data_IF_719889242654
#
_entry.id   IF_719889242654
#
_cell.length_a   1.000
_cell.length_b   1.000
_cell.length_c   1.000
_cell.angle_alpha   90.00
_cell.angle_beta   90.00
_cell.angle_gamma   90.00
#
_symmetry.space_group_name_H-M   'P 1'
#
loop_
_entity.id
_entity.type
_entity.pdbx_description
1 polymer ?
#
# COMPACT_ATOMS: atom_id res chain seq x y z
N UNK A 1 12.02 -83.91 70.74
CA UNK A 1 11.13 -83.10 69.94
C UNK A 1 10.59 -83.72 68.74
N UNK A 2 9.60 -84.61 69.48
CA UNK A 2 8.37 -85.14 68.80
C UNK A 2 7.95 -84.75 67.17
N UNK A 3 7.74 -85.95 66.76
CA UNK A 3 7.42 -85.70 64.87
C UNK A 3 5.87 -85.09 65.68
N UNK A 4 5.55 -85.16 65.88
CA UNK A 4 3.66 -84.58 66.32
C UNK A 4 3.92 -82.87 66.71
N UNK A 5 4.90 -82.02 66.66
CA UNK A 5 5.19 -80.68 66.77
C UNK A 5 5.50 -80.28 65.19
N UNK A 6 6.51 -80.78 64.59
CA UNK A 6 6.99 -80.60 63.18
C UNK A 6 6.42 -80.91 62.24
N UNK A 7 5.05 -81.20 62.64
CA UNK A 7 3.44 -81.69 61.73
C UNK A 7 2.60 -80.69 61.90
N UNK A 8 2.43 -80.17 63.10
CA UNK A 8 1.51 -79.09 63.23
C UNK A 8 1.63 -77.87 62.89
N UNK A 9 3.37 -77.55 63.11
CA UNK A 9 4.13 -76.00 62.69
C UNK A 9 3.81 -76.27 60.84
N UNK A 10 4.42 -77.57 59.96
CA UNK A 10 3.79 -77.38 59.01
C UNK A 10 2.89 -77.03 58.16
N UNK A 11 1.43 -77.39 58.79
CA UNK A 11 -0.24 -77.42 58.68
C UNK A 11 -0.29 -75.76 58.87
N UNK A 12 0.08 -75.36 60.25
CA UNK A 12 -0.02 -73.97 60.55
C UNK A 12 0.61 -72.85 58.97
N UNK A 13 1.71 -73.42 59.34
CA UNK A 13 2.21 -72.44 58.09
C UNK A 13 1.58 -72.55 56.74
N UNK A 14 0.97 -73.84 56.29
CA UNK A 14 0.41 -74.12 55.19
C UNK A 14 -0.58 -73.04 55.07
N UNK A 15 -1.44 -73.03 56.44
CA UNK A 15 -2.71 -72.05 56.38
C UNK A 15 -2.46 -70.26 56.17
N UNK A 16 -1.52 -70.42 56.66
CA UNK A 16 -1.23 -68.62 56.68
C UNK A 16 -0.36 -68.35 55.38
N UNK A 17 -0.27 -69.05 54.07
CA UNK A 17 -0.27 -68.80 52.86
C UNK A 17 -1.04 -68.60 51.79
N UNK A 18 -2.40 -68.98 52.23
CA UNK A 18 -3.87 -68.61 52.00
C UNK A 18 -3.83 -67.56 51.63
N UNK A 19 -3.46 -66.58 50.53
CA UNK A 19 -3.93 -65.25 50.55
C UNK A 19 -5.34 -64.96 49.95
N UNK A 20 -5.99 -64.35 50.60
CA UNK A 20 -7.36 -63.72 50.27
C UNK A 20 -7.58 -63.75 48.92
N UNK A 21 -8.60 -64.53 48.77
CA UNK A 21 -9.71 -65.00 47.54
C UNK A 21 -10.47 -63.37 47.40
N UNK A 22 -10.24 -62.79 46.05
CA UNK A 22 -11.10 -62.03 45.98
C UNK A 22 -12.39 -62.37 45.88
N UNK A 23 -13.33 -61.73 46.01
CA UNK A 23 -14.65 -62.76 46.01
C UNK A 23 -15.38 -61.86 44.81
N UNK A 24 -15.70 -62.41 43.52
CA UNK A 24 -16.00 -61.72 42.55
C UNK A 24 -17.56 -61.01 42.97
N UNK A 25 -17.58 -59.77 43.00
CA UNK A 25 -19.24 -58.74 43.06
C UNK A 25 -19.72 -58.77 41.71
N UNK A 26 -21.19 -59.51 41.59
CA UNK A 26 -21.82 -59.36 40.80
C UNK A 26 -22.84 -58.44 41.04
N UNK A 27 -23.30 -57.22 39.95
CA UNK A 27 -24.18 -56.80 40.22
C UNK A 27 -25.38 -56.89 38.98
N UNK A 28 -27.02 -57.24 39.86
CA UNK A 28 -27.76 -57.46 39.67
C UNK A 28 -29.19 -56.47 38.94
N UNK A 29 -28.36 -55.96 37.60
CA UNK A 29 -29.07 -55.24 36.55
C UNK A 29 -30.65 -55.20 36.23
N UNK A 30 -31.60 -56.36 36.72
CA UNK A 30 -32.44 -56.63 36.45
C UNK A 30 -33.49 -56.42 37.86
N UNK A 31 -32.74 -55.96 39.10
CA UNK A 31 -33.84 -55.69 40.25
C UNK A 31 -34.42 -54.82 40.01
N UNK A 32 -35.53 -55.17 40.19
CA UNK A 32 -36.83 -53.25 40.70
C UNK A 32 -36.16 -52.14 41.37
N UNK A 33 -35.51 -52.39 42.14
CA UNK A 33 -34.45 -51.15 43.37
C UNK A 33 -32.99 -50.52 42.11
N UNK A 34 -33.21 -51.14 41.35
CA UNK A 34 -32.34 -50.60 40.71
C UNK A 34 -32.26 -49.63 39.52
N UNK A 35 -31.53 -48.02 39.76
CA UNK A 35 -32.00 -46.72 39.15
C UNK A 35 -31.15 -47.03 38.02
N UNK A 36 -31.28 -47.20 36.62
CA UNK A 36 -31.32 -47.35 35.77
C UNK A 36 -31.46 -46.49 34.06
N UNK A 37 -30.57 -45.63 33.99
CA UNK A 37 -30.33 -44.21 33.00
C UNK A 37 -29.74 -44.87 32.04
N UNK A 38 -29.78 -45.13 30.79
CA UNK A 38 -29.59 -45.77 29.26
C UNK A 38 -29.71 -44.50 28.32
N UNK A 39 -28.73 -44.19 27.79
CA UNK A 39 -27.71 -43.39 26.84
C UNK A 39 -27.67 -44.28 25.71
N UNK A 40 -28.05 -43.36 24.83
CA UNK A 40 -28.17 -43.38 23.52
C UNK A 40 -26.52 -43.41 22.87
N UNK A 41 -25.66 -43.73 22.13
CA UNK A 41 -24.37 -43.30 21.89
C UNK A 41 -24.07 -43.27 19.95
N UNK A 42 -25.53 -43.57 19.77
CA UNK A 42 -25.62 -43.86 18.33
C UNK A 42 -26.72 -42.64 17.61
N UNK A 43 -27.30 -42.46 18.29
CA UNK A 43 -28.59 -41.72 17.70
C UNK A 43 -28.69 -40.07 18.95
N UNK A 44 -28.57 -39.03 18.37
CA UNK A 44 -29.04 -38.01 19.12
C UNK A 44 -30.32 -37.35 18.95
N UNK A 45 -31.12 -37.27 19.72
CA UNK A 45 -32.46 -36.85 19.83
C UNK A 45 -32.38 -35.29 19.28
N UNK A 46 -33.60 -34.73 19.40
CA UNK A 46 -34.14 -33.68 19.35
C UNK A 46 -33.94 -32.95 20.34
N UNK A 47 -33.18 -31.97 20.72
CA UNK A 47 -33.51 -31.29 21.59
C UNK A 47 -34.13 -30.09 21.67
N UNK A 48 -35.89 -30.08 22.61
CA UNK A 48 -36.88 -29.32 22.72
C UNK A 48 -36.03 -27.77 23.38
N UNK A 49 -35.65 -27.17 22.43
CA UNK A 49 -35.05 -25.86 22.61
C UNK A 49 -36.28 -25.17 23.31
N UNK A 50 -36.47 -24.99 24.59
CA UNK A 50 -37.41 -23.94 25.12
C UNK A 50 -37.46 -22.28 24.16
N UNK A 51 -38.78 -22.11 24.31
CA UNK A 51 -38.65 -20.79 23.35
C UNK A 51 -38.28 -19.60 24.21
N UNK A 52 -37.13 -18.83 23.94
CA UNK A 52 -36.30 -18.08 24.92
C UNK A 52 -37.53 -16.63 24.93
N UNK A 53 -37.85 -16.35 25.89
CA UNK A 53 -39.09 -15.65 26.48
C UNK A 53 -37.76 -14.43 25.76
N UNK A 54 -38.36 -13.50 24.80
CA UNK A 54 -37.60 -12.20 24.22
C UNK A 54 -38.28 -11.24 24.53
N UNK A 55 -37.56 -9.97 25.61
CA UNK A 55 -38.38 -8.94 25.98
C UNK A 55 -38.17 -8.36 24.65
N UNK A 56 -39.37 -7.57 24.08
CA UNK A 56 -39.38 -6.65 23.21
C UNK A 56 -39.68 -5.45 23.77
N UNK A 57 -38.64 -4.33 23.75
CA UNK A 57 -39.31 -2.78 24.20
C UNK A 57 -38.87 -2.20 22.92
N UNK A 58 -40.35 -1.17 22.64
CA UNK A 58 -40.00 0.11 21.84
C UNK A 58 -39.15 1.06 22.14
N UNK A 59 -38.30 1.11 21.21
CA UNK A 59 -37.62 2.20 21.62
C UNK A 59 -37.55 3.67 19.84
N UNK A 60 -37.25 4.74 20.81
CA UNK A 60 -37.49 5.30 19.66
C UNK A 60 -36.60 5.90 19.16
N UNK A 61 -35.60 5.45 18.06
CA UNK A 61 -34.63 5.87 17.52
C UNK A 61 -34.46 7.75 16.38
N UNK A 62 -33.84 7.93 16.71
CA UNK A 62 -33.21 9.04 16.22
C UNK A 62 -32.66 9.04 14.77
N UNK A 63 -33.13 8.86 13.78
CA UNK A 63 -32.46 8.98 12.15
C UNK A 63 -31.68 10.13 12.02
N UNK A 64 -30.35 10.36 12.41
CA UNK A 64 -29.50 11.25 12.10
C UNK A 64 -28.69 11.38 10.42
N UNK A 65 -28.86 11.97 9.74
CA UNK A 65 -28.23 11.93 8.67
C UNK A 65 -27.03 12.50 8.89
N UNK A 66 -25.80 12.31 8.52
CA UNK A 66 -24.63 13.28 8.27
C UNK A 66 -24.63 14.63 7.06
N UNK A 67 -24.50 15.46 7.65
CA UNK A 67 -24.66 16.42 6.61
C UNK A 67 -23.17 16.25 5.64
N UNK A 68 -23.76 16.65 4.55
CA UNK A 68 -22.58 16.43 3.59
C UNK A 68 -21.39 17.59 3.36
N UNK A 69 -21.96 18.64 3.86
CA UNK A 69 -21.26 19.80 3.96
C UNK A 69 -20.74 20.16 5.36
N UNK A 70 -19.49 20.80 5.35
CA UNK A 70 -19.17 21.83 6.56
C UNK A 70 -18.49 23.06 5.93
N UNK A 71 -17.58 23.64 7.02
CA UNK A 71 -16.93 24.58 6.80
C UNK A 71 -15.41 25.01 7.70
N UNK A 72 -14.56 24.90 6.74
CA UNK A 72 -13.49 25.69 7.21
C UNK A 72 -12.96 26.61 7.63
N UNK A 73 -11.45 27.27 8.26
CA UNK A 73 -11.20 28.65 8.24
C UNK A 73 -10.29 28.00 7.24
N UNK A 74 -9.91 28.71 6.31
CA UNK A 74 -8.61 29.03 5.00
C UNK A 74 -7.95 30.28 5.40
N UNK A 75 -6.66 30.25 5.46
CA UNK A 75 -5.47 31.26 5.51
C UNK A 75 -4.65 30.71 4.06
N UNK A 76 -4.69 31.89 3.57
CA UNK A 76 -4.32 31.67 1.89
C UNK A 76 -2.85 32.70 2.13
N UNK A 77 -1.87 32.54 1.95
CA UNK A 77 -0.64 32.90 1.29
C UNK A 77 0.40 33.36 0.27
N UNK A 78 0.67 33.93 -0.77
CA UNK A 78 1.15 34.08 -1.82
C UNK A 78 2.19 35.33 -2.03
N UNK A 79 3.39 34.97 -2.14
CA UNK A 79 4.60 35.90 -2.33
C UNK A 79 5.21 35.41 -3.85
N UNK A 80 4.70 36.31 -4.35
CA UNK A 80 4.98 36.83 -6.04
C UNK A 80 6.69 37.47 -6.10
N UNK A 81 7.73 36.99 -6.66
CA UNK A 81 8.82 37.62 -6.58
C UNK A 81 9.39 37.94 -8.23
N UNK A 82 8.86 39.35 -8.40
CA UNK A 82 9.85 40.01 -9.71
C UNK A 82 10.86 39.90 -9.20
N UNK A 83 12.06 38.95 -9.87
CA UNK A 83 13.71 39.95 -9.85
C UNK A 83 14.53 40.15 -10.92
N UNK A 84 14.98 41.00 -10.65
CA UNK A 84 15.99 41.34 -11.67
C UNK A 84 17.56 40.90 -11.03
N UNK A 85 18.47 40.58 -11.95
CA UNK A 85 20.43 39.91 -11.80
C UNK A 85 20.73 40.92 -12.89
N UNK A 86 21.72 41.81 -12.35
CA UNK A 86 22.73 42.51 -12.65
C UNK A 86 24.20 42.68 -12.62
N UNK A 87 24.98 42.20 -13.76
CA UNK A 87 26.19 42.19 -13.41
C UNK A 87 27.08 43.55 -12.92
N UNK A 88 27.60 43.40 -11.72
CA UNK A 88 28.12 44.48 -10.77
C UNK A 88 29.54 44.68 -11.65
N UNK A 89 29.66 46.03 -12.53
CA UNK A 89 31.30 46.05 -13.06
C UNK A 89 32.36 46.56 -12.06
N UNK A 90 33.32 47.02 -12.15
CA UNK A 90 34.71 47.41 -11.64
C UNK A 90 34.50 48.70 -11.53
N UNK A 91 33.22 49.12 -11.90
CA UNK A 91 33.12 50.95 -11.58
C UNK A 91 31.73 51.37 -11.27
N UNK A 92 31.11 50.12 -10.80
CA UNK A 92 29.68 49.89 -10.43
C UNK A 92 29.17 50.25 -11.96
N UNK A 93 29.35 49.74 -12.76
CA UNK A 93 28.43 49.79 -13.81
C UNK A 93 27.48 48.67 -14.11
N UNK A 94 25.99 48.43 -14.19
CA UNK A 94 25.39 47.71 -13.86
C UNK A 94 25.15 47.26 -16.01
N UNK A 95 25.01 45.64 -15.66
CA UNK A 95 25.20 45.31 -16.48
C UNK A 95 23.86 44.19 -16.65
N UNK A 96 23.00 44.25 -18.12
CA UNK A 96 22.21 42.99 -17.96
C UNK A 96 23.32 41.46 -18.23
N UNK A 97 22.13 40.57 -17.67
CA UNK A 97 22.96 39.90 -17.78
C UNK A 97 21.75 38.43 -18.58
N UNK A 98 21.76 37.05 -18.87
CA UNK A 98 21.28 36.22 -20.05
C UNK A 98 20.41 35.68 -18.79
N UNK A 99 19.16 35.55 -18.73
CA UNK A 99 18.04 35.23 -17.99
C UNK A 99 17.70 35.86 -16.63
N UNK A 100 18.42 37.34 -16.59
CA UNK A 100 18.59 38.44 -15.86
C UNK A 100 16.94 38.46 -14.89
N UNK A 101 15.56 38.67 -15.69
CA UNK A 101 14.85 39.37 -14.95
C UNK A 101 13.80 37.92 -15.36
N UNK A 102 12.83 37.36 -14.21
CA UNK A 102 12.17 36.42 -14.08
C UNK A 102 11.24 36.69 -13.08
N UNK A 103 10.05 36.12 -12.74
CA UNK A 103 8.96 35.96 -12.37
C UNK A 103 8.33 35.04 -11.88
N UNK A 104 8.31 34.58 -9.99
CA UNK A 104 8.14 33.44 -9.53
C UNK A 104 7.26 33.16 -8.61
N UNK A 105 6.32 32.53 -8.08
CA UNK A 105 5.60 32.25 -7.13
C UNK A 105 6.42 31.63 -5.95
N UNK A 106 6.84 32.05 -4.87
CA UNK A 106 8.03 31.45 -3.66
C UNK A 106 6.81 30.44 -2.64
N UNK A 107 7.31 29.55 -2.71
CA UNK A 107 6.89 28.32 -1.55
C UNK A 107 6.71 28.65 -0.08
N UNK A 108 5.55 28.81 0.62
CA UNK A 108 5.28 29.61 1.57
C UNK A 108 4.86 28.56 2.85
N UNK A 109 5.57 28.08 3.90
CA UNK A 109 5.44 27.29 4.72
C UNK A 109 4.28 27.53 5.35
N UNK A 110 3.28 26.38 6.34
CA UNK A 110 2.22 26.90 6.99
C UNK A 110 2.92 27.39 8.36
N UNK A 111 3.95 27.91 8.78
CA UNK A 111 3.89 28.63 9.79
C UNK A 111 4.46 29.66 9.59
N UNK A 112 5.32 30.02 8.20
CA UNK A 112 5.64 31.35 8.12
C UNK A 112 4.37 31.99 7.31
N UNK A 113 3.29 31.53 6.82
CA UNK A 113 2.14 31.92 6.30
C UNK A 113 1.17 32.49 7.66
N UNK A 114 0.58 31.16 8.42
CA UNK A 114 0.54 31.91 10.24
C UNK A 114 0.82 32.76 10.85
N UNK A 115 2.52 32.94 10.89
CA UNK A 115 3.28 33.95 11.25
C UNK A 115 2.60 35.56 10.60
N UNK A 116 2.64 35.18 8.79
CA UNK A 116 2.66 36.68 8.28
C UNK A 116 0.88 37.28 9.19
N UNK A 117 -0.02 36.24 8.93
CA UNK A 117 -1.26 36.54 9.50
C UNK A 117 -1.69 37.18 10.74
N UNK A 118 -0.78 36.71 11.64
CA UNK A 118 -0.92 36.92 13.30
C UNK A 118 0.08 37.66 13.15
N UNK A 119 1.73 37.81 13.28
CA UNK A 119 2.24 39.10 13.45
C UNK A 119 2.35 40.18 12.32
N UNK A 120 2.03 39.76 11.36
CA UNK A 120 2.59 41.14 10.31
C UNK A 120 3.38 41.31 9.63
N UNK A 121 4.27 40.47 9.39
CA UNK A 121 5.79 40.49 9.42
C UNK A 121 6.43 39.14 8.49
N UNK A 122 7.29 39.18 7.75
CA UNK A 122 7.91 38.28 6.69
C UNK A 122 8.85 38.54 6.86
N UNK A 123 9.71 37.62 6.85
CA UNK A 123 11.37 38.04 6.26
C UNK A 123 12.08 36.98 5.48
N UNK A 124 12.56 37.49 4.45
CA UNK A 124 13.52 37.27 3.40
C UNK A 124 14.74 37.89 3.39
N UNK A 125 15.81 37.09 2.99
CA UNK A 125 17.08 37.58 2.53
C UNK A 125 17.98 38.79 3.15
N UNK A 126 17.56 38.34 4.35
CA UNK A 126 18.06 39.46 5.29
C UNK A 126 17.34 40.70 5.39
N UNK A 127 15.88 40.92 4.88
CA UNK A 127 15.41 42.25 4.56
C UNK A 127 13.77 41.66 5.99
N UNK A 128 13.28 42.06 6.51
CA UNK A 128 12.57 42.06 7.52
C UNK A 128 11.33 43.28 6.64
N UNK A 129 10.16 42.42 6.68
CA UNK A 129 8.56 43.49 5.84
C UNK A 129 7.77 43.33 7.06
N UNK A 130 7.32 44.32 7.68
CA UNK A 130 6.01 44.76 8.31
C UNK A 130 5.04 45.88 8.05
N UNK A 131 4.13 45.26 8.53
CA UNK A 131 2.49 45.93 8.74
C UNK A 131 1.75 45.22 7.42
N UNK A 132 2.29 43.52 7.08
CA UNK A 132 1.30 42.93 6.58
C UNK A 132 -0.37 42.57 7.15
N UNK A 133 -1.04 42.47 6.86
CA UNK A 133 -2.49 42.62 6.92
C UNK A 133 -2.95 41.39 6.22
N UNK A 134 -4.64 40.73 6.97
CA UNK A 134 -4.91 39.87 5.94
C UNK A 134 -6.03 40.61 4.96
N UNK A 135 -6.46 40.42 3.69
CA UNK A 135 -7.39 40.67 2.92
C UNK A 135 -6.42 41.52 2.29
N UNK A 136 -5.13 41.87 1.98
CA UNK A 136 -4.02 43.12 1.76
C UNK A 136 -3.30 42.37 0.59
N UNK A 137 -2.79 43.18 -0.15
CA UNK A 137 -1.81 43.03 -1.13
C UNK A 137 -1.19 44.37 -0.37
N UNK A 138 0.29 43.75 0.14
CA UNK A 138 1.46 44.44 0.03
C UNK A 138 2.46 44.55 -0.75
N UNK A 139 3.60 45.23 -1.76
CA UNK A 139 4.57 45.40 -2.02
C UNK A 139 5.86 45.99 -1.80
N UNK A 140 6.92 45.56 -1.35
CA UNK A 140 7.89 45.87 -1.18
C UNK A 140 9.23 45.99 -2.02
N UNK A 141 10.69 46.56 -2.21
CA UNK A 141 11.40 46.53 -2.80
C UNK A 141 13.06 45.25 -1.96
N UNK A 142 13.23 44.38 -2.03
CA UNK A 142 14.05 43.30 -1.88
C UNK A 142 15.44 43.23 -2.68
N UNK A 143 16.66 43.24 -1.49
CA UNK A 143 17.75 42.79 -2.42
C UNK A 143 18.16 41.56 -1.82
N UNK A 144 18.39 40.74 -2.70
CA UNK A 144 18.15 39.32 -2.61
C UNK A 144 19.87 38.78 -2.69
N UNK A 145 20.73 39.48 -3.37
CA UNK A 145 21.92 39.31 -2.85
C UNK A 145 23.00 40.54 -4.11
N UNK A 146 23.98 40.94 -3.09
CA UNK A 146 24.93 41.83 -3.62
C UNK A 146 24.26 42.94 -2.65
N UNK A 147 25.06 44.04 -3.19
CA UNK A 147 24.48 44.84 -2.30
C UNK A 147 24.46 46.40 -3.47
N UNK A 148 23.50 47.40 -3.15
CA UNK A 148 23.11 49.11 -4.10
C UNK A 148 23.41 49.85 -2.62
N UNK A 149 24.36 51.03 -3.00
CA UNK A 149 24.41 52.07 -1.99
C UNK A 149 23.13 53.12 -3.39
N UNK A 150 22.82 54.03 -2.26
CA UNK A 150 21.94 55.38 -2.61
C UNK A 150 22.84 56.19 -3.91
N UNK A 151 24.03 56.20 -3.35
CA UNK A 151 24.85 56.49 -4.55
C UNK A 151 25.49 55.86 -5.83
N UNK A 152 24.29 55.00 -5.78
CA UNK A 152 24.70 54.06 -6.84
C UNK A 152 25.69 52.75 -7.25
N UNK A 153 26.70 52.99 -5.83
CA UNK A 153 27.62 51.63 -5.84
C UNK A 153 27.16 51.09 -6.07
N UNK A 154 27.63 49.38 -6.82
CA UNK A 154 27.13 48.16 -6.13
C UNK A 154 28.13 47.31 -5.91
N UNK A 155 28.76 46.37 -4.95
CA UNK A 155 29.24 45.33 -4.94
C UNK A 155 28.61 43.91 -5.27
N UNK A 156 28.74 42.87 -6.22
CA UNK A 156 28.40 42.01 -6.83
C UNK A 156 28.68 40.75 -5.66
N UNK A 157 27.59 39.96 -5.70
CA UNK A 157 27.72 38.31 -5.28
C UNK A 157 27.46 37.23 -5.73
N UNK A 158 27.83 36.18 -5.56
CA UNK A 158 27.35 34.83 -6.32
C UNK A 158 25.75 34.97 -5.83
N UNK A 159 24.93 34.51 -6.86
CA UNK A 159 23.76 33.93 -6.70
C UNK A 159 23.10 32.84 -7.72
N UNK A 160 22.12 32.01 -7.39
CA UNK A 160 22.11 30.88 -7.97
C UNK A 160 20.23 30.60 -7.85
N UNK A 161 19.83 30.56 -8.58
CA UNK A 161 18.33 30.04 -8.16
C UNK A 161 18.05 28.77 -10.09
N UNK A 162 16.87 28.33 -9.61
CA UNK A 162 16.71 27.41 -10.66
C UNK A 162 16.39 27.97 -12.41
N UNK A 163 16.78 29.08 -12.79
CA UNK A 163 16.72 29.64 -13.74
C UNK A 163 18.39 29.81 -14.34
N UNK A 164 19.14 29.98 -13.25
CA UNK A 164 20.69 30.09 -13.79
C UNK A 164 21.55 30.44 -12.57
N UNK A 165 23.02 30.37 -12.70
CA UNK A 165 23.67 30.53 -11.48
C UNK A 165 24.73 32.03 -11.92
N UNK A 166 25.49 32.96 -11.26
CA UNK A 166 25.86 34.03 -12.04
C UNK A 166 26.56 34.45 -10.48
N UNK A 167 27.69 34.57 -10.72
CA UNK A 167 28.97 35.27 -10.30
C UNK A 167 28.84 36.92 -10.18
N UNK A 168 29.18 37.73 -9.22
CA UNK A 168 29.13 39.39 -8.99
C UNK A 168 28.10 39.53 -9.69
N UNK A 169 27.33 39.56 -9.31
CA UNK A 169 25.61 39.98 -9.79
C UNK A 169 25.00 40.79 -8.73
N UNK A 170 24.42 42.40 -8.77
CA UNK A 170 23.61 42.63 -7.75
C UNK A 170 22.27 41.52 -8.55
N UNK A 171 21.31 41.40 -7.54
CA UNK A 171 20.13 41.19 -7.79
C UNK A 171 19.06 41.72 -6.79
N UNK A 172 18.21 42.78 -7.72
CA UNK A 172 16.91 43.19 -6.97
C UNK A 172 15.66 42.85 -7.31
N UNK A 173 14.94 42.83 -6.28
CA UNK A 173 13.70 42.32 -6.56
C UNK A 173 12.52 43.27 -6.05
N UNK A 174 11.23 43.14 -6.28
CA UNK A 174 9.86 43.18 -5.98
C UNK A 174 8.83 42.12 -5.64
N UNK A 175 8.60 42.47 -4.04
CA UNK A 175 7.87 41.33 -3.36
C UNK A 175 6.43 41.69 -3.30
N UNK A 176 5.41 40.95 -4.32
CA UNK A 176 4.09 41.05 -3.83
C UNK A 176 3.63 40.16 -3.26
N UNK A 177 3.09 40.40 -2.16
CA UNK A 177 3.18 39.37 -1.26
C UNK A 177 1.37 39.89 -0.76
N UNK A 178 0.36 38.67 -1.13
CA UNK A 178 -1.14 38.69 -0.87
C UNK A 178 -1.53 37.55 0.69
N UNK A 179 -2.11 38.61 1.35
CA UNK A 179 -2.65 37.81 2.58
C UNK A 179 -4.58 37.42 2.28
N UNK A 180 -4.82 36.20 1.85
CA UNK A 180 -6.16 36.06 2.48
C UNK A 180 -6.54 35.29 3.42
N UNK A 181 -7.85 35.57 4.48
CA UNK A 181 -8.09 34.72 5.48
C UNK A 181 -10.19 34.88 4.65
N UNK A 182 -10.22 33.81 4.74
CA UNK A 182 -11.91 33.12 4.43
C UNK A 182 -12.44 31.86 5.05
N UNK A 183 -14.24 31.49 5.18
CA UNK A 183 -14.08 30.66 5.44
C UNK A 183 -14.54 29.38 4.07
N UNK A 184 -13.89 28.28 3.81
CA UNK A 184 -14.32 27.75 2.56
C UNK A 184 -15.57 26.54 2.67
N UNK A 185 -16.16 25.82 1.78
CA UNK A 185 -17.20 25.22 2.34
C UNK A 185 -16.31 23.76 1.83
N UNK A 186 -16.67 22.69 2.80
CA UNK A 186 -16.18 21.20 2.69
C UNK A 186 -17.08 20.37 2.33
N UNK A 187 -16.98 19.57 1.55
CA UNK A 187 -18.10 18.32 1.23
C UNK A 187 -17.30 16.68 2.35
N UNK A 188 -17.85 16.57 2.87
CA UNK A 188 -17.01 15.34 4.05
C UNK A 188 -17.26 14.68 3.16
N UNK A 189 -17.88 13.78 2.96
CA UNK A 189 -18.12 12.51 2.06
C UNK A 189 -17.10 12.42 0.71
N UNK A 190 -16.90 13.59 -0.11
CA UNK A 190 -15.74 13.27 -0.49
C UNK A 190 -14.22 13.76 -0.54
N UNK A 191 -13.99 13.95 0.75
CA UNK A 191 -12.92 14.55 1.38
C UNK A 191 -12.32 15.60 0.59
N UNK A 192 -13.15 16.61 0.39
CA UNK A 192 -12.75 18.40 -0.53
C UNK A 192 -13.45 19.05 -0.01
N UNK A 193 -12.33 19.90 0.50
CA UNK A 193 -12.98 21.56 -0.02
C UNK A 193 -12.33 22.27 -1.03
N UNK A 194 -13.72 23.32 -1.25
CA UNK A 194 -13.34 24.16 -2.26
C UNK A 194 -13.53 25.67 -1.88
N UNK A 195 -11.89 26.26 -2.57
CA UNK A 195 -11.56 27.17 -2.58
C UNK A 195 -12.49 28.20 -3.38
N UNK A 196 -12.21 29.75 -2.91
CA UNK A 196 -13.05 30.86 -3.81
C UNK A 196 -12.55 30.76 -5.09
N UNK A 197 -11.97 30.12 -5.70
CA UNK A 197 -10.97 29.97 -6.89
C UNK A 197 -11.89 29.12 -7.20
N UNK A 198 -12.58 28.16 -6.82
CA UNK A 198 -13.10 27.04 -7.57
C UNK A 198 -12.16 25.70 -7.40
N UNK A 199 -11.05 25.66 -7.00
CA UNK A 199 -9.98 24.68 -6.83
C UNK A 199 -10.60 23.93 -5.46
N UNK A 200 -10.80 22.39 -5.96
CA UNK A 200 -11.48 21.72 -5.20
C UNK A 200 -9.81 20.85 -4.70
N UNK A 201 -9.41 21.16 -3.05
CA UNK A 201 -8.59 20.40 -2.38
C UNK A 201 -9.27 19.48 -1.43
N UNK A 202 -8.02 18.29 -1.06
CA UNK A 202 -8.51 17.12 -0.68
C UNK A 202 -8.08 17.49 0.83
N UNK A 203 -9.19 17.29 1.67
CA UNK A 203 -9.94 17.75 2.71
C UNK A 203 -8.30 17.22 3.82
N UNK A 204 -8.25 15.93 3.76
CA UNK A 204 -7.00 15.41 4.44
C UNK A 204 -5.72 15.51 4.89
N UNK A 205 -5.51 16.61 3.44
CA UNK A 205 -4.03 16.93 3.06
C UNK A 205 -3.79 18.15 3.74
N UNK A 206 -4.63 18.84 4.35
CA UNK A 206 -4.62 20.36 5.30
C UNK A 206 -3.71 21.35 4.39
N UNK A 207 -3.11 21.28 2.82
CA UNK A 207 -2.53 22.37 2.54
C UNK A 207 -2.99 22.03 0.98
N UNK A 208 -2.80 22.66 -0.10
CA UNK A 208 -2.66 22.65 -1.16
C UNK A 208 -2.42 23.94 -1.58
N UNK A 209 -1.44 24.28 -2.75
CA UNK A 209 -1.35 26.09 -4.31
C UNK A 209 -2.48 26.02 -5.17
N UNK A 210 -2.87 27.10 -4.39
CA UNK A 210 -4.02 27.93 -5.71
C UNK A 210 -3.39 28.68 -6.40
N UNK A 211 -3.28 28.64 -7.83
CA UNK A 211 -2.79 29.77 -8.88
C UNK A 211 -3.42 30.76 -8.06
N UNK A 212 -4.44 31.31 -7.95
CA UNK A 212 -4.69 32.56 -7.59
C UNK A 212 -4.75 33.11 -5.98
N UNK A 213 -4.52 32.57 -5.20
CA UNK A 213 -4.70 32.34 -3.84
C UNK A 213 -3.33 31.85 -3.26
N UNK A 214 -2.20 31.40 -3.65
CA UNK A 214 -0.92 30.69 -3.23
C UNK A 214 -1.33 29.71 -2.43
N UNK A 215 -0.30 29.86 -1.72
CA UNK A 215 0.24 28.32 -0.53
C UNK A 215 -1.65 28.70 0.48
N UNK A 216 -2.36 27.62 0.70
CA UNK A 216 -3.61 27.64 1.21
C UNK A 216 -3.55 26.64 1.97
N UNK A 217 -3.99 26.91 3.31
CA UNK A 217 -4.03 26.45 4.77
C UNK A 217 -5.05 26.27 5.21
N UNK A 218 -5.85 24.91 6.16
CA UNK A 218 -6.62 24.76 7.13
C UNK A 218 -6.22 24.26 8.17
N UNK A 219 -7.04 24.27 8.98
CA UNK A 219 -6.95 23.43 10.19
C UNK A 219 -7.74 22.11 9.79
N UNK A 220 -6.93 20.41 10.56
CA UNK A 220 -7.94 19.05 10.24
C UNK A 220 -9.16 19.63 11.00
N UNK A 221 -10.49 19.23 10.60
CA UNK A 221 -11.58 18.95 11.21
C UNK A 221 -11.25 17.70 12.42
N UNK A 222 -10.86 18.21 14.04
CA UNK A 222 -11.07 16.66 15.00
C UNK A 222 -12.14 15.66 14.68
N UNK A 223 -11.46 15.03 15.44
CA UNK A 223 -12.05 13.54 15.75
C UNK A 223 -13.27 13.77 16.91
N UNK A 224 -13.64 15.10 16.91
CA UNK A 224 -14.88 15.46 17.47
C UNK A 224 -16.28 15.34 16.52
N UNK A 225 -17.05 14.63 17.29
CA UNK A 225 -18.80 14.10 16.68
C UNK A 225 -19.15 15.24 16.50
N UNK A 226 -19.90 15.58 15.78
CA UNK A 226 -21.23 17.11 16.43
C UNK A 226 -22.64 16.96 15.73
N UNK A 227 -23.54 16.85 16.42
CA UNK A 227 -25.03 16.94 16.44
C UNK A 227 -24.85 18.17 15.65
N UNK A 228 -25.91 18.23 14.53
CA UNK A 228 -26.33 19.16 13.90
C UNK A 228 -27.72 19.68 13.61
N UNK A 229 -28.42 20.11 14.86
CA UNK A 229 -29.85 20.71 14.66
C UNK A 229 -29.65 21.83 15.73
N UNK A 230 -29.82 23.22 14.90
CA UNK A 230 -29.85 23.89 14.00
C UNK A 230 -28.30 24.55 13.51
N UNK A 231 -27.36 24.07 14.43
CA UNK A 231 -26.21 24.67 14.34
C UNK A 231 -25.26 23.64 14.88
N UNK A 232 -24.16 23.24 13.91
CA UNK A 232 -23.15 21.89 14.78
C UNK A 232 -22.78 22.24 16.11
N UNK A 233 -23.08 21.51 17.09
CA UNK A 233 -22.90 21.37 18.34
C UNK A 233 -22.05 19.83 18.48
N UNK A 234 -20.83 20.06 19.64
CA UNK A 234 -19.76 19.19 19.68
C UNK A 234 -20.81 18.42 20.07
N UNK A 235 -20.48 16.80 20.03
CA UNK A 235 -20.99 15.52 20.88
C UNK A 235 -20.28 14.29 20.92
N UNK A 236 -20.41 13.39 21.97
CA UNK A 236 -20.10 11.94 22.51
C UNK A 236 -20.35 11.41 21.12
N UNK A 237 -19.62 10.20 20.64
CA UNK A 237 -19.43 9.35 19.69
C UNK A 237 -20.95 8.66 19.63
N UNK A 238 -21.34 8.07 19.15
CA UNK A 238 -22.50 7.18 18.77
C UNK A 238 -22.79 6.23 19.49
N UNK A 239 -23.63 5.30 20.04
CA UNK A 239 -23.55 4.01 20.39
C UNK A 239 -23.97 3.51 19.40
N UNK A 240 -23.20 1.94 18.90
CA UNK A 240 -22.87 1.29 18.12
C UNK A 240 -24.25 0.19 18.83
N UNK A 241 -25.39 -0.20 18.63
CA UNK A 241 -26.34 -1.29 18.99
C UNK A 241 -25.60 -2.34 17.96
N UNK A 242 -25.20 -3.28 18.74
CA UNK A 242 -25.12 -4.86 18.46
C UNK A 242 -25.92 -5.61 19.17
N UNK A 243 -26.26 -5.98 18.09
CA UNK A 243 -27.41 -7.55 18.78
C UNK A 243 -26.63 -8.88 19.31
N UNK A 244 -27.80 -9.53 20.62
CA UNK A 244 -26.49 -10.14 21.28
C UNK A 244 -26.84 -11.35 20.67
N UNK A 245 -26.26 -11.93 19.49
CA UNK A 245 -26.93 -13.20 18.44
C UNK A 245 -25.82 -13.96 18.88
N UNK A 246 -24.57 -14.06 19.75
CA UNK A 246 -24.23 -15.59 19.72
C UNK A 246 -24.67 -16.38 21.16
N UNK A 247 -24.95 -17.31 20.60
CA UNK A 247 -25.40 -18.28 21.81
C UNK A 247 -23.98 -18.95 22.36
N UNK A 248 -23.81 -18.86 23.70
CA UNK A 248 -22.95 -19.69 24.48
C UNK A 248 -23.06 -20.86 24.87
N UNK A 249 -23.13 -21.85 23.89
CA UNK A 249 -22.73 -23.06 24.40
C UNK A 249 -21.43 -23.86 25.25
N UNK A 250 -21.62 -24.35 26.28
CA UNK A 250 -21.14 -24.98 27.27
C UNK A 250 -20.91 -26.38 27.06
N UNK A 251 -20.09 -27.13 26.64
CA UNK A 251 -20.51 -28.44 26.60
C UNK A 251 -19.91 -29.06 27.94
N UNK A 252 -20.79 -29.69 28.73
CA UNK A 252 -20.82 -30.38 29.98
C UNK A 252 -20.51 -31.97 29.11
N UNK A 253 -19.18 -32.58 29.61
CA UNK A 253 -19.28 -33.96 29.81
C UNK A 253 -19.80 -34.53 30.48
N UNK A 254 -20.73 -35.74 30.39
CA UNK A 254 -21.09 -36.37 30.96
C UNK A 254 -20.51 -37.03 32.31
N UNK A 255 -18.81 -37.27 32.24
CA UNK A 255 -18.19 -37.87 33.07
C UNK A 255 -18.27 -39.39 32.95
N UNK A 256 -17.04 -40.24 33.81
CA UNK A 256 -17.17 -41.63 33.57
C UNK A 256 -18.59 -42.45 33.81
N UNK A 257 -19.41 -42.91 32.94
CA UNK A 257 -20.09 -43.70 32.64
C UNK A 257 -20.33 -44.91 33.12
N UNK A 258 -19.17 -45.45 33.62
CA UNK A 258 -19.28 -46.29 34.42
C UNK A 258 -17.83 -46.55 35.19
N UNK A 259 -18.08 -46.84 36.41
CA UNK A 259 -16.93 -46.81 37.55
C UNK A 259 -16.97 -48.47 37.76
N UNK A 260 -17.34 -49.02 37.47
CA UNK A 260 -16.99 -50.81 37.94
C UNK A 260 -17.61 -51.17 36.75
N UNK A 261 -17.30 -52.46 36.13
CA UNK A 261 -17.59 -53.41 35.01
C UNK A 261 -16.60 -54.99 35.36
N UNK A 262 -18.04 -55.89 35.23
CA UNK A 262 -17.22 -57.16 35.16
C UNK A 262 -15.77 -57.33 34.49
N UNK A 263 -15.08 -56.61 33.59
CA UNK A 263 -13.93 -56.37 33.10
C UNK A 263 -13.26 -55.12 33.56
N UNK A 264 -12.42 -55.34 34.04
CA UNK A 264 -11.39 -54.05 34.49
C UNK A 264 -10.98 -53.39 33.06
N UNK A 265 -10.13 -52.01 33.43
CA UNK A 265 -10.08 -51.21 32.83
C UNK A 265 -9.06 -51.74 31.39
N UNK A 266 -8.14 -52.37 32.43
CA UNK A 266 -7.13 -53.32 31.20
C UNK A 266 -7.83 -54.10 30.68
N UNK A 267 -8.71 -55.00 30.77
CA UNK A 267 -8.98 -56.05 30.67
C UNK A 267 -10.15 -55.27 28.86
N UNK A 268 -10.89 -54.33 29.50
CA UNK A 268 -11.17 -53.36 28.42
C UNK A 268 -10.40 -52.68 27.61
N UNK A 269 -9.35 -52.18 27.88
CA UNK A 269 -8.46 -51.47 26.85
C UNK A 269 -7.69 -52.78 25.96
N UNK A 270 -7.18 -54.42 26.51
CA UNK A 270 -7.07 -54.96 25.68
C UNK A 270 -7.75 -55.59 24.63
N UNK A 271 -8.84 -56.21 25.31
CA UNK A 271 -10.18 -56.47 24.44
C UNK A 271 -10.14 -55.51 22.65
N UNK A 272 -10.37 -53.85 23.50
CA UNK A 272 -10.77 -52.54 22.26
C UNK A 272 -8.92 -52.87 21.10
N UNK A 273 -7.99 -53.00 21.93
CA UNK A 273 -6.86 -53.33 21.33
C UNK A 273 -7.08 -54.65 20.16
N UNK A 274 -7.70 -55.71 21.39
CA UNK A 274 -7.60 -56.89 20.23
C UNK A 274 -8.62 -56.85 19.21
N UNK A 275 -9.90 -55.90 19.11
CA UNK A 275 -10.84 -55.88 18.43
C UNK A 275 -10.43 -54.78 17.41
N UNK A 276 -10.22 -53.97 17.58
CA UNK A 276 -9.12 -52.82 16.74
C UNK A 276 -8.13 -53.54 15.92
N UNK A 277 -6.99 -54.28 16.18
CA UNK A 277 -6.25 -55.26 15.65
C UNK A 277 -6.23 -56.62 16.15
N UNK A 278 -6.84 -57.27 15.23
CA UNK A 278 -6.94 -58.22 15.27
C UNK A 278 -6.22 -59.56 14.80
N UNK A 279 -5.81 -58.90 13.21
CA UNK A 279 -4.42 -59.45 12.33
C UNK A 279 -3.06 -59.35 12.56
N UNK A 280 -2.68 -58.37 13.26
CA UNK A 280 -0.96 -58.19 13.62
C UNK A 280 -0.63 -59.50 14.31
N UNK A 281 -1.18 -59.91 15.83
CA UNK A 281 -0.02 -60.05 16.29
C UNK A 281 0.24 -61.58 15.80
N UNK A 282 -0.20 -62.59 15.38
CA UNK A 282 0.34 -63.93 15.05
C UNK A 282 1.47 -63.36 13.65
N UNK A 283 1.22 -62.52 12.51
CA UNK A 283 2.37 -62.34 11.97
C UNK A 283 3.63 -61.44 12.20
N UNK A 284 3.29 -60.61 12.84
CA UNK A 284 4.46 -60.19 13.86
C UNK A 284 5.61 -60.95 14.24
N UNK A 285 5.29 -62.04 15.48
CA UNK A 285 5.95 -63.05 15.91
C UNK A 285 6.20 -64.14 15.38
N UNK A 286 5.56 -64.39 14.26
CA UNK A 286 6.74 -65.25 13.05
C UNK A 286 7.44 -64.95 12.33
N UNK A 287 6.98 -63.65 11.71
CA UNK A 287 8.41 -62.89 11.57
C UNK A 287 9.61 -62.18 12.20
N UNK A 288 9.52 -61.88 13.66
CA UNK A 288 10.90 -61.87 13.72
C UNK A 288 11.35 -63.04 14.62
N UNK A 289 10.89 -63.99 14.24
CA UNK A 289 11.30 -65.89 15.02
C UNK A 289 12.16 -65.64 13.44
N UNK A 290 11.33 -65.58 12.32
CA UNK A 290 11.67 -65.81 11.36
C UNK A 290 13.61 -65.18 11.05
N UNK A 291 13.45 -63.71 11.36
CA UNK A 291 14.49 -62.90 11.29
C UNK A 291 15.44 -63.03 12.09
N UNK A 292 15.41 -63.80 13.19
CA UNK A 292 16.23 -64.23 14.18
C UNK A 292 17.11 -65.32 13.71
N UNK A 293 16.09 -65.87 13.17
CA UNK A 293 16.83 -67.18 12.44
C UNK A 293 17.36 -66.76 11.70
N UNK A 294 17.95 -66.22 10.82
CA UNK A 294 18.44 -65.16 9.52
C UNK A 294 17.98 -65.53 8.30
N UNK A 295 16.64 -66.03 7.77
CA UNK A 295 16.37 -66.03 6.96
C UNK A 295 15.72 -64.65 6.36
N UNK A 296 15.89 -64.52 5.25
CA UNK A 296 15.63 -62.92 3.77
C UNK A 296 13.72 -62.90 4.23
N UNK A 297 12.47 -62.01 4.95
CA UNK A 297 11.54 -62.18 4.07
C UNK A 297 10.69 -61.40 3.55
N UNK A 298 10.69 -61.80 2.55
CA UNK A 298 9.86 -61.01 1.20
C UNK A 298 8.17 -61.07 2.18
N UNK A 299 7.50 -59.95 2.41
CA UNK A 299 6.24 -59.51 2.87
C UNK A 299 5.32 -59.79 1.72
N UNK A 300 4.33 -60.99 1.92
CA UNK A 300 3.51 -60.77 1.26
C UNK A 300 1.94 -60.92 2.00
N UNK A 301 1.16 -59.75 2.35
CA UNK A 301 0.08 -59.73 3.09
C UNK A 301 -0.17 -58.35 3.54
N UNK A 302 -0.86 -57.59 2.59
CA UNK A 302 -1.72 -56.49 2.70
C UNK A 302 -1.18 -55.05 2.44
N UNK A 303 -1.03 -55.31 1.30
CA UNK A 303 -0.85 -54.16 0.25
C UNK A 303 -1.49 -53.14 0.09
N UNK A 304 -0.88 -52.10 0.87
CA UNK A 304 -1.55 -50.32 0.76
C UNK A 304 -1.23 -49.90 -1.20
N UNK A 305 -1.20 -51.19 -1.82
CA UNK A 305 -0.69 -50.84 -3.06
C UNK A 305 -2.32 -51.14 -3.97
N UNK A 306 -4.08 -50.74 -3.61
CA UNK A 306 -4.69 -50.88 -3.81
C UNK A 306 -5.46 -49.86 -3.65
N UNK A 307 -4.94 -48.98 -2.73
CA UNK A 307 -5.62 -47.85 -2.16
C UNK A 307 -4.95 -46.35 -3.12
N UNK A 308 -3.62 -46.92 -3.57
CA UNK A 308 -3.23 -45.74 -4.45
C UNK A 308 -2.81 -46.59 -5.93
N UNK A 309 -3.89 -47.19 -6.59
CA UNK A 309 -3.30 -47.86 -7.51
C UNK A 309 -2.82 -46.63 -8.35
N UNK A 310 -1.67 -47.29 -9.20
CA UNK A 310 -0.55 -46.02 -9.89
C UNK A 310 -1.31 -45.32 -11.54
N UNK A 311 -1.65 -46.25 -11.80
CA UNK A 311 -2.92 -45.71 -12.46
C UNK A 311 -3.93 -44.64 -12.70
N UNK A 312 -4.48 -44.71 -11.28
CA UNK A 312 -5.53 -43.34 -10.33
C UNK A 312 -4.60 -42.73 -10.10
N UNK A 313 -3.37 -42.72 -9.55
CA UNK A 313 -2.33 -41.27 -9.60
C UNK A 313 -2.01 -40.85 -10.75
N UNK A 314 -1.32 -41.34 -11.60
CA UNK A 314 -1.29 -41.35 -12.96
C UNK A 314 -2.41 -40.56 -13.83
N UNK A 315 -3.32 -40.53 -13.47
CA UNK A 315 -4.82 -40.27 -14.00
C UNK A 315 -4.98 -39.21 -13.38
N UNK A 316 -5.08 -38.95 -11.82
CA UNK A 316 -5.08 -37.67 -10.73
C UNK A 316 -4.24 -36.67 -11.65
N UNK A 317 -2.46 -37.03 -11.64
CA UNK A 317 -1.90 -36.11 -11.89
C UNK A 317 -1.63 -35.86 -13.57
N UNK A 318 -2.20 -36.74 -14.37
CA UNK A 318 -2.20 -36.03 -15.71
C UNK A 318 -3.46 -35.40 -15.58
N UNK A 319 -4.54 -35.47 -15.14
CA UNK A 319 -5.79 -34.64 -15.67
C UNK A 319 -5.25 -33.31 -14.70
N UNK A 320 -4.85 -32.73 -13.62
CA UNK A 320 -4.76 -32.29 -12.85
C UNK A 320 -3.30 -31.33 -13.43
N UNK A 321 -2.64 -31.96 -13.90
CA UNK A 321 -1.43 -31.39 -14.72
C UNK A 321 -1.64 -30.61 -16.00
N UNK A 322 -2.85 -31.43 -16.45
CA UNK A 322 -2.97 -31.04 -18.23
C UNK A 322 -3.83 -29.66 -17.55
N UNK A 323 -4.58 -29.44 -16.34
CA UNK A 323 -5.63 -28.16 -16.67
C UNK A 323 -4.74 -27.30 -15.83
N UNK A 324 -4.03 -27.53 -14.67
CA UNK A 324 -2.99 -26.37 -14.74
C UNK A 324 -1.88 -26.07 -15.41
N UNK A 325 -0.87 -27.19 -16.54
CA UNK A 325 -0.44 -26.48 -17.43
C UNK A 325 -1.19 -25.92 -18.54
N UNK A 326 -2.92 -26.16 -19.02
CA UNK A 326 -3.38 -25.45 -20.47
C UNK A 326 -3.88 -23.98 -19.75
N UNK A 327 -4.15 -23.76 -18.69
CA UNK A 327 -4.12 -22.41 -17.85
C UNK A 327 -2.74 -21.59 -17.82
N UNK A 328 -1.93 -22.55 -17.58
CA UNK A 328 -0.30 -21.60 -17.81
C UNK A 328 0.18 -21.38 -18.64
N UNK A 329 0.01 -22.60 -20.15
CA UNK A 329 0.04 -22.33 -21.24
C UNK A 329 -0.56 -20.68 -22.19
N UNK A 330 -2.03 -21.14 -21.75
CA UNK A 330 -2.80 -19.57 -22.28
C UNK A 330 -2.02 -18.50 -21.45
N UNK A 331 -1.49 -18.48 -20.61
CA UNK A 331 -0.75 -17.26 -19.77
C UNK A 331 0.26 -16.89 -20.35
N UNK A 332 1.21 -18.02 -20.86
CA UNK A 332 2.39 -17.89 -21.65
C UNK A 332 2.42 -17.58 -22.67
N UNK A 333 1.17 -17.63 -23.61
CA UNK A 333 1.20 -17.36 -25.15
C UNK A 333 1.06 -16.06 -24.77
N UNK A 334 -0.37 -15.65 -23.60
CA UNK A 334 -0.57 -14.03 -23.64
C UNK A 334 0.53 -13.26 -23.19
N UNK A 335 1.43 -13.72 -22.29
CA UNK A 335 2.38 -12.82 -21.97
C UNK A 335 4.05 -12.88 -23.24
N UNK A 336 3.93 -13.88 -23.53
CA UNK A 336 5.04 -14.24 -24.33
C UNK A 336 4.33 -12.87 -26.20
N UNK A 337 3.28 -12.74 -26.33
CA UNK A 337 2.64 -11.72 -27.16
C UNK A 337 2.77 -10.18 -26.98
N UNK A 338 2.42 -10.23 -25.82
CA UNK A 338 2.31 -8.91 -25.05
C UNK A 338 4.02 -8.14 -24.87
N UNK A 339 5.11 -9.51 -24.73
CA UNK A 339 6.61 -8.93 -25.11
C UNK A 339 6.85 -9.24 -26.17
N UNK A 340 6.25 -9.94 -27.43
CA UNK A 340 6.39 -9.85 -28.66
C UNK A 340 5.88 -8.35 -29.11
N UNK A 341 5.05 -7.84 -28.66
CA UNK A 341 4.53 -6.27 -29.40
C UNK A 341 5.28 -5.76 -28.70
N UNK A 342 5.70 -5.70 -27.50
CA UNK A 342 6.56 -4.34 -26.94
C UNK A 342 8.22 -4.39 -27.57
N UNK A 343 8.76 -5.95 -27.84
CA UNK A 343 10.09 -6.14 -28.43
C UNK A 343 9.80 -4.91 -29.90
N UNK A 344 8.34 -6.04 -30.65
CA UNK A 344 8.27 -4.99 -31.91
C UNK A 344 8.16 -3.31 -32.17
N UNK A 345 7.68 -3.06 -31.13
CA UNK A 345 7.43 -1.52 -30.97
C UNK A 345 8.74 -0.73 -30.79
N UNK A 346 9.83 -1.75 -29.35
CA UNK A 346 11.27 -1.09 -29.35
C UNK A 346 12.12 -1.12 -30.64
N UNK A 347 11.77 -1.59 -31.67
CA UNK A 347 12.96 -2.61 -32.75
C UNK A 347 12.50 -1.15 -33.73
N UNK A 348 10.78 -1.12 -33.93
CA UNK A 348 10.77 -0.11 -34.44
C UNK A 348 11.12 1.44 -34.46
N UNK A 349 10.94 1.73 -32.86
CA UNK A 349 11.65 3.14 -32.30
C UNK A 349 12.96 3.19 -32.53
N UNK A 350 13.74 1.97 -32.35
CA UNK A 350 15.24 2.12 -32.69
C UNK A 350 15.75 2.40 -34.28
N UNK A 351 14.56 1.82 -34.74
CA UNK A 351 15.06 1.83 -36.39
C UNK A 351 14.68 3.59 -36.70
N UNK A 352 13.98 3.87 -36.35
CA UNK A 352 12.79 5.52 -36.65
C UNK A 352 14.49 6.32 -35.63
N UNK A 353 15.15 6.13 -34.73
CA UNK A 353 16.01 6.96 -34.23
C UNK A 353 17.15 6.70 -34.79
N UNK A 354 17.43 5.56 -35.45
CA UNK A 354 19.14 5.17 -36.32
C UNK A 354 18.36 5.73 -37.29
N UNK A 355 17.52 5.47 -38.26
CA UNK A 355 17.60 6.53 -39.49
C UNK A 355 17.39 8.09 -39.38
N UNK A 356 17.26 9.01 -37.65
CA UNK A 356 17.24 10.06 -37.72
C UNK A 356 18.56 10.42 -37.56
N UNK A 357 19.17 9.94 -36.66
CA UNK A 357 20.29 9.88 -36.47
C UNK A 357 21.57 9.70 -37.51
N UNK A 358 21.09 8.62 -38.21
CA UNK A 358 21.99 8.41 -39.31
C UNK A 358 22.17 9.71 -40.37
N UNK A 359 20.46 9.91 -40.82
CA UNK A 359 20.47 11.05 -41.40
C UNK A 359 21.21 12.88 -40.88
N UNK A 360 21.34 12.43 -39.77
CA UNK A 360 22.07 14.08 -39.15
C UNK A 360 23.35 13.72 -38.69
N UNK A 361 24.23 12.36 -38.82
CA UNK A 361 25.92 12.18 -39.32
C UNK A 361 26.31 12.12 -40.56
N UNK A 362 25.17 11.92 -41.43
CA UNK A 362 25.59 11.78 -43.17
C UNK A 362 25.70 13.10 -43.70
N UNK A 363 25.38 14.24 -43.25
CA UNK A 363 25.14 15.55 -43.82
C UNK A 363 26.31 16.17 -43.19
N UNK A 364 27.08 15.60 -41.78
CA UNK A 364 28.40 16.28 -41.34
C UNK A 364 29.90 15.27 -41.95
N UNK A 365 29.86 14.07 -42.16
CA UNK A 365 30.34 12.96 -42.11
C UNK A 365 30.80 12.53 -43.67
N UNK A 366 29.76 12.67 -44.37
CA UNK A 366 29.15 11.94 -45.45
C UNK A 366 28.87 10.44 -45.60
N UNK A 367 29.83 9.92 -46.41
CA UNK A 367 29.49 8.23 -46.61
C UNK A 367 30.86 7.89 -46.27
N UNK A 368 31.04 7.78 -44.76
CA UNK A 368 31.98 7.07 -43.90
C UNK A 368 31.33 6.10 -42.94
N UNK A 369 32.76 5.28 -42.11
CA UNK A 369 32.80 4.38 -41.00
C UNK A 369 31.48 5.32 -40.06
N UNK A 370 31.76 6.27 -39.90
CA UNK A 370 31.36 7.15 -38.87
C UNK A 370 29.66 7.02 -38.43
N UNK A 371 28.70 6.43 -39.70
CA UNK A 371 27.51 5.91 -39.90
C UNK A 371 27.22 5.00 -39.11
N UNK A 372 28.34 4.14 -38.50
CA UNK A 372 27.55 3.05 -37.98
C UNK A 372 27.58 3.27 -36.35
N UNK A 373 27.80 4.98 -36.10
CA UNK A 373 27.76 5.33 -34.79
C UNK A 373 26.30 5.83 -34.78
N UNK A 374 25.37 5.71 -35.75
CA UNK A 374 24.12 5.90 -35.80
C UNK A 374 23.51 4.86 -34.67
N UNK A 375 23.82 3.81 -35.13
CA UNK A 375 23.14 2.92 -33.80
C UNK A 375 23.20 2.93 -32.52
N UNK A 376 24.04 4.08 -32.15
CA UNK A 376 23.79 4.33 -30.52
C UNK A 376 23.75 5.94 -30.40
N UNK A 377 22.55 6.40 -29.39
CA UNK A 377 22.32 7.73 -29.23
C UNK A 377 23.16 8.39 -28.67
N UNK A 378 24.12 7.72 -27.57
CA UNK A 378 25.41 8.23 -27.17
C UNK A 378 26.67 8.77 -28.10
N UNK A 379 26.94 8.08 -28.85
CA UNK A 379 27.81 8.21 -29.84
C UNK A 379 27.59 9.14 -31.30
N UNK A 380 26.28 9.16 -31.59
CA UNK A 380 25.69 10.30 -32.35
C UNK A 380 25.86 11.58 -32.22
N UNK A 381 25.33 11.83 -30.67
CA UNK A 381 26.06 13.05 -30.44
C UNK A 381 27.35 13.75 -30.07
N UNK A 382 28.07 12.49 -30.14
CA UNK A 382 29.72 12.64 -29.53
C UNK A 382 30.48 13.37 -31.05
N UNK A 383 29.93 12.41 -32.20
CA UNK A 383 30.20 12.36 -33.12
C UNK A 383 29.84 13.88 -33.61
N UNK A 384 28.07 14.28 -33.55
CA UNK A 384 28.33 15.56 -34.15
C UNK A 384 29.21 16.77 -33.38
N UNK A 385 28.93 16.52 -32.34
CA UNK A 385 29.97 17.63 -31.53
C UNK A 385 31.43 17.29 -32.15
N UNK A 386 31.86 16.62 -32.23
CA UNK A 386 33.30 16.30 -33.20
C UNK A 386 33.24 16.92 -34.11
N UNK A 387 32.32 16.53 -35.02
CA UNK A 387 32.31 17.19 -36.60
C UNK A 387 31.94 18.60 -36.98
N UNK A 388 31.29 19.10 -35.58
CA UNK A 388 31.32 20.91 -35.79
C UNK A 388 32.80 21.36 -35.35
N UNK A 389 33.93 20.41 -35.44
CA UNK A 389 35.27 20.42 -34.79
C UNK A 389 36.32 20.01 -36.25
N UNK A 390 35.95 20.39 -37.53
CA UNK A 390 36.80 20.28 -38.29
C UNK A 390 37.74 21.72 -38.37
N UNK A 391 38.94 21.49 -37.88
CA UNK A 391 39.92 22.49 -38.45
C UNK A 391 40.10 23.13 -40.32
N UNK A 392 40.23 24.13 -40.72
CA UNK A 392 40.81 23.84 -41.86
C UNK A 392 41.87 24.13 -41.89
N UNK A 393 42.61 22.87 -42.76
CA UNK A 393 43.96 23.01 -43.23
C UNK A 393 44.71 24.43 -43.40
N UNK A 394 45.71 24.65 -42.82
CA UNK A 394 46.33 26.08 -43.19
C UNK A 394 47.25 26.25 -43.93
N UNK A 395 47.72 27.22 -44.27
CA UNK A 395 48.78 27.47 -45.56
C UNK A 395 48.93 29.30 -44.52
N UNK A 396 50.56 29.31 -44.29
CA UNK A 396 51.04 29.89 -43.37
C UNK A 396 51.50 31.25 -44.09
N UNK A 397 50.99 32.27 -43.06
CA UNK A 397 52.35 33.99 -43.13
C UNK A 397 51.39 34.74 -41.65
N UNK A 398 52.28 34.12 -40.91
CA UNK A 398 52.95 35.23 -39.49
C UNK A 398 52.31 35.97 -38.54
N UNK A 399 52.61 36.66 -38.19
CA UNK A 399 52.64 36.43 -36.55
C UNK A 399 51.39 36.89 -35.74
N UNK A 400 51.31 35.99 -34.38
CA UNK A 400 50.80 36.61 -33.06
C UNK A 400 50.67 38.11 -33.24
N UNK A 401 49.14 38.18 -32.68
CA UNK A 401 48.69 39.50 -31.65
C UNK A 401 47.52 38.74 -30.67
N UNK A 402 47.27 38.49 -29.53
CA UNK A 402 46.37 38.06 -28.76
C UNK A 402 45.99 39.41 -27.94
N UNK A 403 44.68 39.33 -28.68
CA UNK A 403 43.74 40.28 -27.53
C UNK A 403 42.28 40.46 -28.30
N UNK A 404 41.44 39.69 -27.56
CA UNK A 404 39.98 40.51 -27.33
C UNK A 404 39.15 41.35 -28.86
N UNK A 405 37.90 41.09 -29.27
CA UNK A 405 37.20 41.38 -29.44
C UNK A 405 36.01 40.82 -29.91
N UNK A 406 34.80 40.11 -28.76
CA UNK A 406 33.45 39.96 -30.02
C UNK A 406 32.34 40.95 -29.88
N UNK A 407 31.64 40.92 -30.50
CA UNK A 407 30.20 41.63 -30.46
C UNK A 407 30.22 43.23 -30.83
N UNK A 408 30.32 42.65 -32.55
CA UNK A 408 29.08 43.92 -32.85
C UNK A 408 27.84 42.98 -33.67
N UNK A 409 26.85 42.93 -33.34
CA UNK A 409 25.12 42.65 -33.63
C UNK A 409 24.68 43.95 -33.98
N UNK A 410 24.14 43.58 -35.08
CA UNK A 410 22.39 44.15 -35.45
C UNK A 410 22.14 43.76 -36.96
N UNK A 411 20.92 44.04 -37.78
CA UNK A 411 19.91 43.32 -37.25
C UNK A 411 18.67 43.13 -38.80
N UNK A 412 17.41 42.56 -38.31
CA UNK A 412 16.40 43.38 -39.12
C UNK A 412 15.25 41.95 -39.10
N UNK A 413 14.15 41.84 -38.59
CA UNK A 413 12.96 42.08 -38.17
C UNK A 413 11.98 41.66 -39.32
N UNK A 414 11.00 41.22 -39.15
CA UNK A 414 9.55 41.55 -39.55
C UNK A 414 8.89 40.25 -39.14
N UNK A 415 7.31 40.49 -38.50
CA UNK A 415 6.17 39.68 -38.18
C UNK A 415 5.15 40.57 -38.70
N UNK A 416 4.20 40.27 -39.13
CA UNK A 416 3.12 38.85 -38.68
C UNK A 416 2.29 38.60 -40.17
N UNK A 417 1.27 37.99 -40.09
CA UNK A 417 -0.06 37.58 -40.48
C UNK A 417 -0.38 35.92 -39.95
N UNK A 418 -1.33 36.23 -39.51
CA UNK A 418 -2.55 35.10 -39.19
C UNK A 418 -2.54 34.33 -39.99
N UNK A 419 -3.19 32.83 -40.01
CA UNK A 419 -4.80 32.60 -39.98
C UNK A 419 -5.42 32.00 -39.06
N UNK A 420 -6.29 31.65 -38.87
CA UNK A 420 -7.13 31.04 -38.06
C UNK A 420 -7.34 29.59 -38.53
N UNK A 421 -7.71 28.57 -37.90
CA UNK A 421 -8.98 27.25 -37.90
C UNK A 421 -9.10 26.27 -36.37
N UNK A 422 -10.63 26.68 -36.37
CA UNK A 422 -11.25 25.81 -35.55
C UNK A 422 -11.01 24.61 -35.51
N UNK A 423 -11.35 24.44 -33.83
CA UNK A 423 -11.63 23.89 -32.65
C UNK A 423 -12.76 22.48 -33.67
N UNK A 424 -12.25 20.91 -33.56
CA UNK A 424 -13.05 20.06 -33.82
C UNK A 424 -12.60 18.80 -32.83
N UNK A 425 -13.85 18.64 -31.36
CA UNK A 425 -13.91 18.03 -30.92
C UNK A 425 -13.88 16.44 -31.09
N UNK A 426 -12.74 15.39 -30.32
CA UNK A 426 -12.82 13.93 -30.34
C UNK A 426 -12.96 13.45 -28.67
N UNK A 427 -13.96 13.27 -28.35
CA UNK A 427 -14.34 12.31 -27.16
C UNK A 427 -13.49 11.20 -27.56
N UNK A 428 -13.09 10.52 -26.30
CA UNK A 428 -12.31 9.47 -26.18
C UNK A 428 -12.39 9.81 -24.62
N UNK A 429 -13.29 8.54 -24.42
CA UNK A 429 -13.21 7.90 -22.96
C UNK A 429 -12.44 7.34 -22.14
N UNK A 430 -11.52 8.26 -21.31
CA UNK A 430 -10.44 7.10 -20.91
C UNK A 430 -11.31 5.89 -19.85
N UNK A 431 -11.09 4.79 -19.90
CA UNK A 431 -11.52 3.96 -19.14
C UNK A 431 -10.18 3.28 -18.58
N UNK A 432 -10.14 3.70 -17.50
CA UNK A 432 -8.55 3.18 -16.43
C UNK A 432 -9.48 2.05 -15.61
N UNK A 433 -9.09 0.76 -15.57
CA UNK A 433 -8.81 -0.52 -15.51
C UNK A 433 -7.36 -0.41 -14.62
N UNK A 434 -7.78 -0.40 -13.13
CA UNK A 434 -6.64 -0.29 -12.23
C UNK A 434 -7.28 -1.52 -11.36
N UNK A 435 -6.83 -3.06 -10.81
CA UNK A 435 -6.93 -4.08 -10.27
C UNK A 435 -7.77 -4.52 -9.98
N UNK A 436 -8.66 -5.78 -10.14
CA UNK A 436 -9.59 -6.07 -9.35
C UNK A 436 -8.61 -7.25 -8.49
N UNK A 437 -9.22 -7.20 -7.40
CA UNK A 437 -8.48 -8.26 -6.41
C UNK A 437 -9.87 -8.89 -6.04
N UNK A 438 -9.72 -10.25 -6.19
CA UNK A 438 -10.37 -11.13 -5.63
C UNK A 438 -11.47 -11.27 -4.38
N UNK A 439 -12.60 -10.77 -3.76
CA UNK A 439 -12.76 -10.74 -3.02
C UNK A 439 -12.95 -12.48 -2.33
N UNK A 440 -12.85 -11.87 -0.65
CA UNK A 440 -13.00 -13.13 -0.08
C UNK A 440 -14.67 -13.03 -0.03
N UNK A 441 -15.11 -15.10 0.28
CA UNK A 441 -16.99 -15.12 0.02
C UNK A 441 -17.65 -14.76 1.05
N UNK A 442 -18.55 -14.12 1.19
CA UNK A 442 -19.28 -13.19 2.02
C UNK A 442 -19.60 -13.40 2.84
N UNK A 443 -19.79 -12.92 4.07
CA UNK A 443 -20.30 -13.19 5.39
C UNK A 443 -21.83 -12.83 5.33
N UNK A 444 -22.47 -14.24 5.31
CA UNK A 444 -23.96 -14.05 5.58
C UNK A 444 -24.39 -12.85 6.71
N UNK A 445 -24.31 -11.75 5.91
CA UNK A 445 -25.46 -10.56 6.88
C UNK A 445 -27.16 -11.27 6.70
N UNK A 446 -27.85 -12.18 7.45
CA UNK A 446 -28.95 -12.21 7.35
C UNK A 446 -29.27 -10.39 7.63
N UNK A 447 -29.95 -9.92 6.81
CA UNK A 447 -30.60 -9.16 6.98
C UNK A 447 -32.11 -9.24 7.13
N UNK A 448 -32.16 -8.35 8.32
CA UNK A 448 -33.93 -8.95 8.79
C UNK A 448 -34.49 -7.30 8.25
N UNK A 449 -35.88 -8.03 6.95
CA UNK A 449 -36.64 -6.37 7.01
C UNK A 449 -37.65 -5.74 8.31
N UNK A 450 -37.29 -4.76 8.76
CA UNK A 450 -37.76 -3.84 9.61
C UNK A 450 -39.42 -3.19 8.65
N UNK A 451 -40.52 -3.95 8.50
CA UNK A 451 -41.55 -3.47 8.26
C UNK A 451 -42.15 -2.35 8.73
N UNK A 452 -42.15 -0.76 8.64
CA UNK A 452 -42.86 -0.10 9.22
C UNK A 452 -43.76 -0.38 8.33
N UNK A 453 -45.13 -0.63 9.34
CA UNK A 453 -46.71 -0.62 8.23
C UNK A 453 -46.96 0.89 9.23
N UNK A 454 -47.41 1.87 8.41
CA UNK A 454 -47.57 3.08 8.32
C UNK A 454 -49.09 2.89 9.38
#
# INVERSE_FOLDING_TARGET
MDSCIKGITAVIMLMMWTQETYGIIGYDCGSAAANLTTLSLINIEECDIPPQNVNSSKVYVQLLQLNDFNSVKVIQCKVEIDRTVKKCGMFSHSLDVHNGQFSYIADVTRDTCKHMHTYGTFEMAGTRIIGLKSNQIASRPIVLAGHVDNDGGCSGSAYSDPYGTWGNVIVLGSLKITLQDYIAEVRINTNRVHLRSGVGCELSSTHCTDIEGGDTFWDPLGDSWYKIMPKPVETLPPTVMKPSTKPSWKYISPGALATSGIYSQTDLEELKDHIMFPAERPAILNTMTRGILGHSTVMNGGSLSNLIDEASIERIAISAWKKFWNKFLIFGNISAGLIGIYLIARVIKLLLDTFVHGYAVHTVYGWSVYLLGAVWDSLTQLLLYLGRYKPKDENPSAPIQLLLHLGRYKPKDENPSAPDLELQEHNGTETKLEPVYSLLPPREETAYTLELKN
#
